data_IF_576077898223
#
_entry.id   IF_576077898223
#
_cell.length_a   1.000
_cell.length_b   1.000
_cell.length_c   1.000
_cell.angle_alpha   90.00
_cell.angle_beta   90.00
_cell.angle_gamma   90.00
#
_symmetry.space_group_name_H-M   'P 1'
#
loop_
_entity.id
_entity.type
_entity.pdbx_description
1 polymer ?
#
# COMPACT_ATOMS: atom_id res chain seq x y z
N UNK A 1 -31.04 -21.39 11.33
CA UNK A 1 -31.51 -19.71 11.00
C UNK A 1 -32.86 -20.31 11.38
N UNK A 2 -33.50 -19.82 12.47
CA UNK A 2 -34.90 -19.78 13.56
C UNK A 2 -35.56 -18.70 13.17
N UNK A 3 -36.38 -19.00 12.13
CA UNK A 3 -36.99 -17.68 11.80
C UNK A 3 -38.49 -18.04 12.20
N UNK A 4 -38.41 -16.92 13.53
CA UNK A 4 -39.86 -16.51 14.29
C UNK A 4 -40.95 -16.63 13.47
N UNK A 5 -42.22 -17.03 13.26
CA UNK A 5 -43.16 -17.04 12.17
C UNK A 5 -44.25 -15.59 12.51
N UNK A 6 -43.90 -14.58 13.75
CA UNK A 6 -44.33 -13.81 14.15
C UNK A 6 -44.05 -11.98 13.57
N UNK A 7 -44.76 -11.87 12.05
CA UNK A 7 -44.36 -10.80 11.45
C UNK A 7 -45.49 -9.79 12.31
N UNK A 8 -44.27 -8.76 13.52
CA UNK A 8 -44.91 -7.71 14.18
C UNK A 8 -45.14 -7.20 13.04
N UNK A 9 -46.91 -6.56 12.58
CA UNK A 9 -46.96 -5.74 11.97
C UNK A 9 -46.28 -3.85 12.39
N UNK A 10 -45.55 -3.54 11.84
CA UNK A 10 -45.50 -2.13 12.42
C UNK A 10 -46.41 -1.14 11.54
N UNK A 11 -46.27 0.48 12.36
CA UNK A 11 -47.20 1.37 11.95
C UNK A 11 -47.24 1.56 11.01
N UNK A 12 -46.86 1.42 10.05
CA UNK A 12 -47.40 2.09 8.54
C UNK A 12 -47.51 0.38 7.63
N UNK A 13 -47.35 -0.88 8.16
CA UNK A 13 -47.91 -2.11 7.44
C UNK A 13 -48.75 -1.69 6.38
N UNK A 14 -49.84 -0.89 6.83
CA UNK A 14 -50.98 -0.30 5.51
C UNK A 14 -50.73 0.10 4.33
N UNK A 15 -49.51 1.11 4.75
CA UNK A 15 -49.03 1.79 3.45
C UNK A 15 -48.12 0.80 2.71
N UNK A 16 -47.22 -0.25 3.57
CA UNK A 16 -45.90 -0.88 3.17
C UNK A 16 -47.12 -2.04 2.17
N UNK A 17 -48.18 -2.50 2.50
CA UNK A 17 -48.97 -3.29 1.46
C UNK A 17 -49.48 -2.88 0.16
N UNK A 18 -49.62 -1.45 0.14
CA UNK A 18 -49.42 -0.52 -1.29
C UNK A 18 -48.65 -0.26 -2.07
N UNK A 19 -47.17 -0.58 -1.78
CA UNK A 19 -45.77 -0.38 -2.22
C UNK A 19 -46.14 -1.49 -3.59
N UNK A 20 -45.35 -1.41 -4.43
CA UNK A 20 -45.62 -1.79 -5.74
C UNK A 20 -44.22 -3.15 -5.19
N UNK A 21 -44.95 -4.28 -5.14
CA UNK A 21 -43.74 -5.67 -4.90
C UNK A 21 -43.07 -5.79 -6.10
N UNK A 22 -41.24 -5.68 -6.13
CA UNK A 22 -40.47 -5.93 -6.91
C UNK A 22 -40.15 -7.43 -6.72
N UNK A 23 -41.14 -7.91 -7.80
CA UNK A 23 -40.75 -9.47 -7.99
C UNK A 23 -39.54 -9.48 -8.76
N UNK A 24 -38.48 -10.45 -8.21
CA UNK A 24 -37.18 -10.50 -8.25
C UNK A 24 -37.39 -11.54 -9.55
N UNK A 25 -37.47 -10.34 -11.02
CA UNK A 25 -37.62 -11.36 -12.24
C UNK A 25 -36.12 -11.05 -12.77
N UNK A 26 -35.15 -11.88 -12.66
CA UNK A 26 -33.59 -11.64 -13.10
C UNK A 26 -32.63 -11.08 -12.35
N UNK A 27 -31.21 -11.29 -11.67
CA UNK A 27 -30.24 -10.58 -11.22
C UNK A 27 -30.40 -9.61 -10.83
N UNK A 28 -31.16 -9.06 -9.52
CA UNK A 28 -30.56 -7.52 -8.96
C UNK A 28 -29.27 -7.45 -8.54
N UNK A 29 -28.80 -6.75 -9.75
CA UNK A 29 -27.30 -6.10 -9.75
C UNK A 29 -27.35 -4.73 -9.01
N UNK A 30 -27.02 -4.63 -7.79
CA UNK A 30 -27.02 -2.96 -7.76
C UNK A 30 -25.48 -2.45 -7.59
N UNK A 31 -25.18 -1.84 -8.66
CA UNK A 31 -23.71 -1.24 -8.05
C UNK A 31 -23.96 0.10 -7.87
N UNK A 32 -23.31 0.37 -6.74
CA UNK A 32 -23.11 1.57 -6.01
C UNK A 32 -22.08 2.13 -6.24
N UNK A 33 -21.39 3.33 -7.66
CA UNK A 33 -20.30 3.67 -7.63
C UNK A 33 -20.22 4.96 -7.00
N UNK A 34 -19.41 5.48 -5.95
CA UNK A 34 -19.42 6.29 -4.62
C UNK A 34 -18.02 7.02 -6.20
N UNK A 35 -18.51 8.25 -6.42
CA UNK A 35 -17.64 9.61 -6.83
C UNK A 35 -16.60 10.12 -6.01
N UNK A 36 -15.68 9.45 -5.71
CA UNK A 36 -15.21 10.62 -4.57
C UNK A 36 -14.34 11.62 -5.15
N UNK A 37 -14.50 12.75 -5.08
CA UNK A 37 -13.71 13.84 -5.41
C UNK A 37 -12.16 13.06 -5.18
N UNK A 38 -11.11 13.60 -6.62
CA UNK A 38 -9.83 13.39 -6.65
C UNK A 38 -9.07 14.15 -5.34
N UNK A 39 -9.18 14.64 -4.55
CA UNK A 39 -8.34 15.14 -3.75
C UNK A 39 -6.71 15.42 -4.33
N UNK A 40 -6.63 16.31 -5.31
CA UNK A 40 -5.07 16.63 -4.95
C UNK A 40 -4.07 16.91 -4.24
N UNK A 41 -3.74 15.49 -2.92
CA UNK A 41 -2.92 16.05 -1.73
C UNK A 41 -1.40 15.73 -2.28
N UNK A 42 -1.22 17.24 -2.21
CA UNK A 42 0.14 17.72 -2.28
C UNK A 42 0.87 18.15 -1.10
N UNK A 43 1.36 16.79 -0.96
CA UNK A 43 2.63 16.60 0.31
C UNK A 43 3.18 17.75 0.08
N UNK A 44 4.14 18.38 1.09
CA UNK A 44 5.06 19.27 1.04
C UNK A 44 6.45 18.05 1.44
N UNK A 45 7.68 18.16 0.27
CA UNK A 45 8.80 17.04 0.44
C UNK A 45 9.39 17.84 1.27
N UNK A 46 9.89 18.17 2.59
CA UNK A 46 10.86 18.49 3.32
C UNK A 46 12.38 17.47 3.14
N UNK A 47 13.26 18.07 2.63
CA UNK A 47 14.38 17.67 2.27
C UNK A 47 14.92 17.25 4.23
N UNK A 48 15.69 16.32 4.36
CA UNK A 48 16.25 16.04 5.55
C UNK A 48 17.16 17.06 6.11
N UNK A 49 17.27 17.71 7.19
CA UNK A 49 18.92 18.12 7.04
C UNK A 49 19.83 17.28 7.40
N UNK A 50 20.57 17.02 6.22
CA UNK A 50 21.91 15.96 6.63
C UNK A 50 22.58 17.28 6.99
N UNK A 51 23.64 16.82 8.37
CA UNK A 51 24.40 17.42 8.93
C UNK A 51 25.41 16.67 7.91
N UNK A 52 26.90 17.61 7.38
CA UNK A 52 27.55 17.28 6.41
C UNK A 52 28.79 16.83 7.34
N UNK A 53 28.66 15.46 7.94
CA UNK A 53 29.71 15.46 9.04
C UNK A 53 31.32 14.73 7.90
N UNK A 54 32.39 15.59 8.58
CA UNK A 54 33.60 15.47 7.81
C UNK A 54 33.69 14.61 8.09
N UNK A 55 33.70 12.86 7.23
CA UNK A 55 34.98 11.89 7.48
C UNK A 55 36.22 12.27 7.30
N UNK A 56 36.99 12.53 8.07
CA UNK A 56 38.66 12.02 7.71
C UNK A 56 38.76 10.78 7.63
N UNK A 57 38.68 10.13 6.11
CA UNK A 57 38.96 8.36 5.80
C UNK A 57 40.43 8.84 5.64
N UNK A 58 41.10 7.93 6.24
CA UNK A 58 42.78 7.68 5.87
C UNK A 58 42.62 7.20 4.11
N UNK A 59 42.99 7.56 3.39
CA UNK A 59 43.37 7.08 2.62
C UNK A 59 44.82 6.95 1.85
N UNK A 60 44.98 5.28 2.31
CA UNK A 60 46.58 4.99 1.93
C UNK A 60 46.84 4.83 0.38
N UNK A 61 47.58 5.98 -0.01
CA UNK A 61 48.20 6.20 -1.20
C UNK A 61 48.68 4.97 -1.98
N UNK A 62 49.54 4.20 -0.81
CA UNK A 62 49.87 2.97 -0.86
C UNK A 62 49.58 1.65 -1.17
N UNK A 63 48.04 1.50 -0.77
CA UNK A 63 46.97 0.37 -1.31
C UNK A 63 46.51 0.23 -2.31
N UNK A 64 47.57 0.30 -3.73
CA UNK A 64 47.38 0.26 -4.76
C UNK A 64 46.91 -1.30 -5.02
N UNK A 65 45.75 -2.17 -5.92
CA UNK A 65 45.61 -3.92 -5.88
C UNK A 65 46.43 -4.27 -6.57
N UNK A 66 47.74 -3.36 -7.65
CA UNK A 66 48.91 -4.23 -7.90
C UNK A 66 49.95 -4.49 -7.18
N UNK A 67 49.92 -3.34 -5.79
CA UNK A 67 50.92 -4.00 -5.36
C UNK A 67 50.60 -5.03 -3.80
N UNK A 68 49.30 -5.37 -3.23
CA UNK A 68 48.74 -6.39 -2.87
C UNK A 68 48.60 -7.56 -3.68
N UNK A 69 48.88 -7.44 -4.92
CA UNK A 69 48.88 -8.95 -5.80
C UNK A 69 49.97 -9.51 -5.68
N UNK A 70 51.19 -9.04 -5.04
CA UNK A 70 52.67 -9.51 -5.16
C UNK A 70 52.37 -10.52 -4.03
N UNK A 71 52.13 -10.35 -2.52
CA UNK A 71 51.89 -10.97 -1.56
C UNK A 71 51.40 -12.15 -2.03
N UNK A 72 50.77 -12.48 -2.44
CA UNK A 72 50.39 -14.47 -2.81
C UNK A 72 50.81 -14.59 -3.70
N UNK A 73 51.97 -14.44 -4.83
CA UNK A 73 52.66 -15.13 -5.58
C UNK A 73 53.04 -16.39 -5.61
N UNK A 74 52.93 -17.20 -5.92
CA UNK A 74 53.96 -18.35 -6.18
C UNK A 74 55.46 -18.31 -6.34
N UNK A 75 56.08 -19.31 -5.34
CA UNK A 75 57.56 -18.94 -5.44
C UNK A 75 58.28 -18.88 -7.14
N UNK A 76 58.71 -17.90 -7.64
CA UNK A 76 59.54 -17.71 -9.03
C UNK A 76 60.71 -18.47 -9.12
N UNK A 77 60.40 -19.77 -10.14
CA UNK A 77 61.98 -20.17 -10.50
C UNK A 77 62.95 -19.36 -11.09
N UNK A 78 63.98 -19.62 -11.01
CA UNK A 78 65.27 -19.20 -11.66
C UNK A 78 65.46 -19.36 -13.50
#
# INVERSE_FOLDING_TARGET
MHYTPETVNDGDYEKDMKLPFKTHFHMNYATFTADLPTQNLTFPIFNPFVEAKVVNRYQPTFLTSSFLSSIWQPPKFC
#
